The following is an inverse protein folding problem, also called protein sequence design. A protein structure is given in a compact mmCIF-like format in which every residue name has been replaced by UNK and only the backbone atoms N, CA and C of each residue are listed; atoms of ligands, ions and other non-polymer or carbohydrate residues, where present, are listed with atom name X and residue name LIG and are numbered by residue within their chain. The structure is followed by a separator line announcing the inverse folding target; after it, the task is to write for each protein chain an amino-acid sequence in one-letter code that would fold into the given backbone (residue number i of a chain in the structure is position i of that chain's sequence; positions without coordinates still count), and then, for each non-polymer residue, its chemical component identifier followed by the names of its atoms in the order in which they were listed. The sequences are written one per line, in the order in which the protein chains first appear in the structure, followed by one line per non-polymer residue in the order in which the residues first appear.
data_IF_973913341406
#
_entry.id   IF_973913341406
#
_cell.length_a   1.000
_cell.length_b   1.000
_cell.length_c   1.000
_cell.angle_alpha   90.00
_cell.angle_beta   90.00
_cell.angle_gamma   90.00
#
_symmetry.space_group_name_H-M   'P 1'
#
loop_
_entity.id
_entity.type
_entity.pdbx_description
1 polymer ?
#
# COMPACT_ATOMS: atom_id res chain seq x y z
N UNK A 1 25.29 4.36 -15.04
CA UNK A 1 26.14 4.85 -14.68
C UNK A 1 25.05 5.72 -13.42
N UNK A 2 25.54 5.33 -12.26
CA UNK A 2 25.56 6.52 -11.09
C UNK A 2 25.55 7.50 -11.01
N UNK A 3 26.01 8.45 -11.79
CA UNK A 3 25.97 9.85 -11.66
C UNK A 3 24.66 10.50 -12.85
N UNK A 4 24.43 9.73 -13.71
CA UNK A 4 23.39 9.31 -15.01
C UNK A 4 22.15 9.53 -14.23
N UNK A 5 21.79 9.17 -13.60
CA UNK A 5 20.99 8.62 -12.20
C UNK A 5 20.17 9.46 -11.50
N UNK A 6 21.77 10.23 -10.83
CA UNK A 6 21.74 10.79 -10.10
C UNK A 6 21.18 12.38 -10.92
N UNK A 7 21.96 12.85 -11.56
CA UNK A 7 21.08 14.02 -12.16
C UNK A 7 20.18 13.92 -12.85
N UNK A 8 19.33 13.22 -13.16
CA UNK A 8 17.70 12.87 -13.79
C UNK A 8 17.15 12.76 -12.30
N UNK A 9 17.41 12.31 -11.24
CA UNK A 9 16.60 12.88 -9.79
C UNK A 9 16.85 14.04 -9.57
N UNK A 10 17.83 14.77 -9.53
CA UNK A 10 18.01 16.35 -9.47
C UNK A 10 17.41 16.81 -10.06
N UNK A 11 17.10 16.73 -11.24
CA UNK A 11 16.41 17.64 -12.79
C UNK A 11 14.69 17.42 -12.47
N UNK A 12 14.49 15.96 -11.73
CA UNK A 12 12.88 15.56 -11.53
C UNK A 12 12.78 16.53 -10.18
N UNK A 13 13.39 16.58 -9.46
CA UNK A 13 12.97 17.31 -7.71
C UNK A 13 13.26 18.50 -8.35
N UNK A 14 13.83 19.61 -9.16
CA UNK A 14 14.07 20.81 -9.48
C UNK A 14 12.30 21.20 -10.16
N UNK A 15 12.23 20.19 -11.30
CA UNK A 15 10.69 20.32 -12.00
C UNK A 15 9.49 20.15 -10.94
N UNK A 16 9.80 19.58 -10.11
CA UNK A 16 8.73 19.41 -8.72
C UNK A 16 8.70 20.66 -8.02
N UNK A 17 9.56 20.86 -7.50
CA UNK A 17 9.99 22.15 -7.09
C UNK A 17 9.33 23.54 -7.78
N UNK A 18 9.26 23.55 -9.01
CA UNK A 18 8.90 24.84 -9.77
C UNK A 18 7.33 24.82 -9.85
N UNK A 19 6.79 23.55 -9.20
CA UNK A 19 5.10 23.50 -9.03
C UNK A 19 4.43 24.12 -8.06
N UNK A 20 3.44 24.71 -8.02
CA UNK A 20 2.57 25.78 -6.88
C UNK A 20 2.26 24.58 -6.15
N UNK A 21 2.38 24.85 -4.85
CA UNK A 21 1.78 23.87 -3.56
C UNK A 21 0.30 23.32 -4.07
N UNK A 22 -0.48 23.95 -4.88
CA UNK A 22 -1.79 23.39 -5.46
C UNK A 22 -1.37 22.12 -6.28
N UNK A 23 -0.44 22.79 -7.15
CA UNK A 23 0.10 21.80 -8.59
C UNK A 23 0.23 20.52 -7.98
N UNK A 24 1.47 20.63 -6.83
CA UNK A 24 2.05 19.30 -6.13
C UNK A 24 0.78 18.67 -5.14
N UNK A 25 0.27 19.40 -4.38
CA UNK A 25 -0.92 18.39 -3.92
C UNK A 25 -1.93 17.57 -5.19
N UNK A 26 -2.51 18.11 -6.05
CA UNK A 26 -3.01 17.69 -7.25
C UNK A 26 -2.02 16.13 -7.80
N UNK A 27 -0.89 16.73 -8.47
CA UNK A 27 0.01 15.21 -8.28
C UNK A 27 0.14 14.33 -7.64
N UNK A 28 0.63 14.80 -6.01
CA UNK A 28 0.29 13.30 -5.01
C UNK A 28 -0.57 12.95 -4.79
N UNK A 29 -2.32 13.85 -4.91
CA UNK A 29 -3.11 12.93 -4.52
C UNK A 29 -3.58 11.93 -5.80
N UNK A 30 -3.10 12.15 -6.87
CA UNK A 30 -3.73 10.91 -8.20
C UNK A 30 -2.45 10.37 -8.02
N UNK A 31 -1.33 10.53 -7.65
CA UNK A 31 -0.33 9.28 -7.36
C UNK A 31 -0.64 8.67 -6.51
N UNK A 32 -0.91 8.83 -5.44
CA UNK A 32 -1.33 8.27 -4.10
C UNK A 32 -2.85 7.63 -4.05
N UNK A 33 -4.12 7.80 -5.09
CA UNK A 33 -4.79 7.07 -5.95
C UNK A 33 -4.32 5.53 -6.48
N UNK A 34 -3.28 5.79 -7.25
CA UNK A 34 -2.46 5.10 -8.01
C UNK A 34 -1.41 3.92 -7.72
N UNK A 35 -1.23 4.44 -6.71
CA UNK A 35 -0.49 3.86 -5.57
C UNK A 35 -1.44 2.93 -4.84
N UNK A 36 -2.35 3.63 -4.36
CA UNK A 36 -3.45 2.69 -3.18
C UNK A 36 -4.43 1.27 -4.32
N UNK A 37 -4.63 1.40 -5.77
CA UNK A 37 -4.55 0.80 -6.39
C UNK A 37 -3.97 -0.48 -6.25
N UNK A 38 -3.07 0.18 -6.77
CA UNK A 38 -1.51 -1.50 -6.70
C UNK A 38 -1.72 -1.50 -5.80
N UNK A 39 -1.51 -1.21 -4.70
CA UNK A 39 -1.46 -2.22 -3.11
C UNK A 39 -3.02 -3.19 -3.06
N UNK A 40 -3.82 -2.78 -3.67
CA UNK A 40 -4.98 -3.49 -3.32
C UNK A 40 -5.39 -4.77 -4.31
N UNK A 41 -4.48 -4.24 -5.64
CA UNK A 41 -4.97 -5.45 -6.20
C UNK A 41 -3.75 -6.22 -5.74
N UNK A 42 -2.17 -6.22 -5.48
CA UNK A 42 -1.44 -7.26 -5.08
C UNK A 42 -1.86 -7.70 -3.76
N UNK A 43 -2.44 -7.34 -2.74
CA UNK A 43 -3.40 -7.96 -1.57
C UNK A 43 -4.16 -8.70 -2.19
N UNK A 44 -5.14 -8.10 -3.49
CA UNK A 44 -6.40 -9.41 -3.56
C UNK A 44 -5.44 -10.78 -4.44
N UNK A 45 -4.14 -10.11 -4.94
CA UNK A 45 -3.64 -11.54 -5.00
C UNK A 45 -3.10 -12.28 -4.18
N UNK A 46 -3.54 -12.04 -2.83
CA UNK A 46 -2.31 -12.44 -2.02
C UNK A 46 -0.39 -12.73 -1.87
N UNK A 47 -0.33 -11.53 -2.21
CA UNK A 47 1.27 -11.41 -2.42
C UNK A 47 1.92 -10.21 -1.59
N UNK A 48 2.93 -10.34 -1.04
CA UNK A 48 3.75 -9.25 -0.67
C UNK A 48 4.39 -8.50 -1.69
N UNK A 49 5.15 -7.22 -1.54
CA UNK A 49 5.54 -6.20 -2.20
C UNK A 49 6.69 -7.18 -2.87
N UNK A 50 7.52 -8.18 -2.24
CA UNK A 50 8.26 -8.98 -2.87
C UNK A 50 7.93 -10.15 -4.07
N UNK A 51 6.73 -9.95 -4.20
CA UNK A 51 6.02 -11.07 -5.13
C UNK A 51 6.11 -12.47 -4.58
N UNK A 52 6.44 -12.62 -3.37
CA UNK A 52 6.05 -13.41 -2.48
C UNK A 52 4.73 -13.92 -2.03
N UNK A 53 3.81 -15.14 -2.07
CA UNK A 53 2.36 -15.57 -1.29
C UNK A 53 2.78 -15.28 0.40
N UNK A 54 1.70 -14.68 0.51
CA UNK A 54 1.14 -15.15 1.61
C UNK A 54 1.30 -16.23 2.57
N UNK A 55 1.67 -15.81 3.93
CA UNK A 55 1.87 -17.35 4.26
C UNK A 55 0.41 -17.68 5.08
N UNK A 56 -0.57 -19.05 4.20
CA UNK A 56 -1.89 -19.32 4.46
C UNK A 56 -2.02 -19.31 6.17
N UNK A 57 -3.76 -18.96 5.99
CA UNK A 57 -4.07 -18.96 7.64
C UNK A 57 -4.02 -20.45 7.54
N UNK A 58 -3.98 -20.62 9.49
CA UNK A 58 -4.05 -22.03 10.06
C UNK A 58 -5.48 -22.59 9.48
N UNK A 59 -5.18 -23.52 8.83
CA UNK A 59 -6.68 -24.77 9.33
C UNK A 59 -7.39 -24.18 10.26
N UNK A 60 -8.59 -23.84 10.02
CA UNK A 60 -9.61 -23.43 11.56
C UNK A 60 -10.56 -25.14 10.88
N UNK A 61 -11.34 -25.47 12.68
CA UNK A 61 -12.31 -26.43 11.69
C UNK A 61 -13.37 -25.56 11.74
N UNK A 62 -13.69 -26.87 10.17
CA UNK A 62 -15.00 -26.41 9.77
C UNK A 62 -16.18 -26.45 10.78
N UNK A 63 -16.22 -24.97 10.88
CA UNK A 63 -17.57 -24.67 11.71
C UNK A 63 -18.70 -24.71 10.35
N UNK A 64 -19.49 -25.48 10.45
CA UNK A 64 -20.38 -25.93 9.31
C UNK A 64 -22.17 -24.63 8.87
N UNK A 65 -21.32 -23.62 8.60
CA UNK A 65 -21.44 -22.85 8.14
C UNK A 65 -21.79 -22.39 6.50
N UNK A 66 -22.45 -22.88 5.72
CA UNK A 66 -22.30 -22.43 4.20
C UNK A 66 -22.18 -21.20 3.72
N UNK A 67 -21.04 -21.36 2.70
CA UNK A 67 -20.54 -19.96 2.00
C UNK A 67 -19.13 -18.87 3.17
N UNK A 68 -18.99 -20.25 4.47
CA UNK A 68 -18.05 -18.39 5.44
C UNK A 68 -16.66 -19.30 4.34
N UNK A 69 -15.95 -20.00 4.38
CA UNK A 69 -15.16 -20.68 4.27
C UNK A 69 -14.13 -20.22 3.23
N UNK A 70 -14.28 -19.07 2.77
CA UNK A 70 -13.07 -18.90 1.48
C UNK A 70 -13.23 -17.48 1.48
N UNK A 71 -13.41 -16.55 2.01
CA UNK A 71 -12.85 -15.29 1.56
C UNK A 71 -11.51 -15.13 1.67
N UNK A 72 -10.79 -14.79 0.62
CA UNK A 72 -9.42 -14.39 0.47
C UNK A 72 -8.58 -13.07 2.05
N UNK A 73 -7.49 -13.66 2.18
CA UNK A 73 -7.27 -12.91 2.96
C UNK A 73 -7.32 -11.46 3.38
N UNK A 74 -7.68 -10.70 4.58
CA UNK A 74 -7.76 -8.78 4.03
C UNK A 74 -8.77 -8.47 2.97
N UNK A 75 -9.53 -8.99 2.16
CA UNK A 75 -10.30 -8.69 1.69
C UNK A 75 -11.71 -7.37 2.21
N UNK A 76 -11.86 -7.22 3.35
CA UNK A 76 -12.11 -6.35 3.74
C UNK A 76 -11.36 -4.80 3.79
N UNK A 77 -9.79 -5.57 4.53
CA UNK A 77 -8.81 -4.60 4.69
C UNK A 77 -8.32 -3.55 3.52
N UNK A 78 -8.08 -4.51 2.71
CA UNK A 78 -7.93 -3.75 1.23
C UNK A 78 -8.98 -2.23 0.66
N UNK A 79 -10.14 -2.48 1.19
CA UNK A 79 -11.18 -1.62 0.70
C UNK A 79 -10.98 -0.19 0.61
N UNK A 80 -11.56 0.61 -0.44
CA UNK A 80 -11.05 2.07 -0.25
C UNK A 80 -11.80 2.71 1.43
N UNK A 81 -12.83 1.73 2.22
CA UNK A 81 -13.15 2.74 3.01
C UNK A 81 -12.05 2.56 4.51
N UNK A 82 -10.91 1.48 4.23
CA UNK A 82 -10.12 1.37 5.42
C UNK A 82 -8.62 1.28 4.79
N UNK A 83 -8.54 1.05 3.66
CA UNK A 83 -7.10 1.79 3.15
C UNK A 83 -6.78 3.26 2.47
N UNK A 84 -6.84 4.13 2.72
CA UNK A 84 -6.63 5.35 2.70
C UNK A 84 -5.57 6.19 1.52
N UNK A 85 -5.97 6.87 0.24
CA UNK A 85 -5.02 7.49 -0.33
C UNK A 85 -5.19 8.89 0.01
N UNK A 86 -4.00 9.59 -0.30
CA UNK A 86 -3.89 11.53 0.43
C UNK A 86 -2.45 11.60 -0.22
N UNK A 87 -2.66 13.28 -0.29
CA UNK A 87 -1.52 13.80 -0.91
C UNK A 87 -1.15 15.10 0.12
N UNK A 88 -0.49 15.77 -0.15
CA UNK A 88 -0.23 17.19 0.25
C UNK A 88 0.77 17.86 -0.59
N UNK A 89 1.48 19.08 -0.09
CA UNK A 89 2.42 19.56 -0.93
C UNK A 89 3.43 19.21 -0.94
N UNK A 90 3.61 17.86 0.18
CA UNK A 90 5.15 16.84 0.28
C UNK A 90 5.41 15.70 0.28
N UNK A 91 3.94 14.87 -0.26
CA UNK A 91 3.90 13.42 -0.17
C UNK A 91 2.94 12.76 -0.45
N UNK A 92 3.17 12.39 -1.42
CA UNK A 92 1.62 11.33 -1.52
C UNK A 92 1.58 10.06 -0.64
N UNK A 93 0.51 9.27 0.29
CA UNK A 93 0.38 8.64 1.26
C UNK A 93 -0.48 7.74 0.78
N UNK A 94 -0.62 6.55 1.14
CA UNK A 94 -1.07 4.81 1.43
C UNK A 94 -1.26 4.39 3.20
N UNK A 95 -2.35 4.47 3.50
CA UNK A 95 -2.11 4.41 4.78
C UNK A 95 -3.93 3.66 5.27
N UNK A 96 -3.88 2.82 6.08
CA UNK A 96 -4.73 2.36 6.97
C UNK A 96 -5.57 3.21 7.45
N UNK A 97 -6.60 2.82 8.24
CA UNK A 97 -7.59 3.78 8.85
C UNK A 97 -7.44 3.81 10.54
N UNK A 98 -7.67 4.34 11.18
CA UNK A 98 -7.01 4.51 12.36
C UNK A 98 -8.02 2.97 13.32
N UNK A 99 -9.17 3.04 12.48
CA UNK A 99 -9.85 1.66 13.19
C UNK A 99 -9.47 0.21 12.54
N UNK A 100 -8.66 0.30 11.50
CA UNK A 100 -7.77 -1.26 11.14
C UNK A 100 -6.24 -1.13 11.57
N UNK A 101 -5.96 0.34 11.81
CA UNK A 101 -4.28 0.29 11.93
C UNK A 101 -3.66 -0.60 12.51
N UNK A 102 -4.27 -1.60 13.84
CA UNK A 102 -3.84 -2.59 14.72
C UNK A 102 -3.26 -3.41 14.12
N UNK A 103 -4.65 -3.74 13.38
CA UNK A 103 -4.46 -5.43 12.73
C UNK A 103 -3.77 -5.25 11.35
N UNK A 104 -3.75 -4.30 10.91
CA UNK A 104 -2.85 -4.05 9.68
C UNK A 104 -1.38 -4.24 10.23
N UNK A 105 -1.26 -3.64 11.15
CA UNK A 105 0.23 -3.58 11.61
C UNK A 105 0.61 -4.54 12.39
N UNK A 106 -0.18 -5.46 13.28
CA UNK A 106 -0.08 -6.89 13.26
C UNK A 106 0.32 -8.22 12.33
N UNK A 107 0.07 -7.55 11.24
CA UNK A 107 0.58 -8.81 10.05
C UNK A 107 1.70 -8.00 8.90
N UNK A 108 1.67 -6.64 9.17
CA UNK A 108 2.61 -5.92 8.41
C UNK A 108 4.30 -6.72 9.12
N UNK A 109 3.89 -6.49 10.44
CA UNK A 109 5.07 -6.97 10.78
C UNK A 109 4.87 -8.44 11.26
N UNK A 110 4.31 -8.95 11.50
CA UNK A 110 4.31 -10.34 12.52
C UNK A 110 4.48 -10.15 13.99
N UNK A 111 3.49 -9.52 14.41
CA UNK A 111 3.88 -9.01 15.70
C UNK A 111 2.39 -10.18 16.49
N UNK A 112 2.52 -10.29 17.42
CA UNK A 112 1.95 -11.00 18.21
C UNK A 112 0.46 -10.32 18.87
N UNK A 113 -1.07 -10.93 19.07
CA UNK A 113 -1.74 -10.39 19.35
C UNK A 113 -3.05 -10.94 19.43
N UNK A 114 -4.16 -11.05 20.10
CA UNK A 114 -5.29 -11.49 20.68
C UNK A 114 -6.19 -11.35 19.44
N UNK A 115 -6.84 -12.47 19.18
CA UNK A 115 -7.55 -12.69 17.76
C UNK A 115 -9.15 -11.98 18.65
N UNK A 116 -9.23 -12.49 19.72
CA UNK A 116 -10.62 -11.76 20.78
C UNK A 116 -9.57 -11.46 21.86
N UNK A 117 -11.15 -10.32 23.13
CA UNK A 117 -10.42 -10.37 24.23
C UNK A 117 -10.51 -11.53 25.54
N UNK A 118 -11.23 -12.57 24.99
CA UNK A 118 -11.14 -13.91 25.51
C UNK A 118 -9.98 -14.95 24.92
N UNK A 119 -9.66 -14.76 23.87
CA UNK A 119 -8.30 -15.53 22.97
C UNK A 119 -7.07 -15.45 23.93
N UNK A 120 -6.30 -16.59 23.69
CA UNK A 120 -5.10 -16.60 24.15
C UNK A 120 -4.15 -15.27 23.10
N UNK A 121 -2.75 -15.35 23.56
CA UNK A 121 -2.15 -14.54 22.73
C UNK A 121 -2.02 -15.47 21.36
N UNK A 122 -1.63 -14.69 20.18
CA UNK A 122 -1.39 -15.74 19.12
C UNK A 122 0.24 -14.85 18.48
N UNK A 123 0.85 -15.32 18.02
CA UNK A 123 2.02 -15.00 17.12
C UNK A 123 1.60 -15.29 15.27
N UNK A 124 1.64 -14.10 15.14
CA UNK A 124 1.12 -14.02 13.62
C UNK A 124 2.10 -13.79 12.78
N UNK A 125 2.75 -14.92 11.70
CA UNK A 125 3.45 -14.39 10.39
C UNK A 125 3.28 -13.60 9.55
N UNK A 126 4.25 -12.31 9.31
CA UNK A 126 4.75 -12.01 8.65
C UNK A 126 3.86 -11.51 7.49
N UNK A 127 2.62 -10.95 7.00
CA UNK A 127 2.34 -10.74 5.64
C UNK A 127 2.48 -9.30 5.43
N UNK A 128 3.16 -8.86 4.60
CA UNK A 128 3.19 -7.66 4.01
C UNK A 128 2.39 -7.20 3.36
N UNK A 129 1.81 -5.96 3.60
CA UNK A 129 0.54 -4.80 2.95
C UNK A 129 1.18 -4.12 2.37
N UNK A 130 1.66 -3.30 3.01
CA UNK A 130 1.89 -1.89 2.02
C UNK A 130 3.66 -2.08 2.07
N UNK A 131 3.78 -1.63 0.71
CA UNK A 131 5.23 -1.55 0.59
C UNK A 131 5.35 -1.17 -0.97
N UNK A 132 6.83 -0.90 -1.56
CA UNK A 132 6.73 -0.36 -3.11
C UNK A 132 7.30 -1.81 -4.30
N UNK A 133 7.27 -2.28 -4.67
CA UNK A 133 7.28 -3.59 -5.67
C UNK A 133 8.14 -2.50 -6.98
N UNK A 134 8.70 -2.88 -8.22
CA UNK A 134 9.19 -2.12 -8.74
C UNK A 134 8.23 -2.03 -9.78
N UNK A 135 7.37 -2.12 -9.63
CA UNK A 135 5.81 -1.38 -10.73
C UNK A 135 5.59 -0.52 -9.89
N UNK A 136 5.15 -0.22 -8.44
CA UNK A 136 5.12 0.94 -7.98
C UNK A 136 6.11 2.11 -8.22
N UNK A 137 7.38 1.87 -8.16
CA UNK A 137 8.40 2.86 -8.89
C UNK A 137 8.20 3.20 -10.16
N UNK A 138 7.92 2.29 -11.00
CA UNK A 138 7.69 2.79 -12.79
C UNK A 138 6.73 3.25 -12.65
N UNK A 139 5.50 3.00 -11.92
CA UNK A 139 4.00 3.94 -12.00
C UNK A 139 4.17 5.51 -11.31
N UNK A 140 5.37 5.29 -10.59
CA UNK A 140 5.38 6.91 -9.81
C UNK A 140 6.44 7.56 -10.91
N UNK A 141 7.45 7.10 -11.04
CA UNK A 141 8.26 7.80 -12.20
C UNK A 141 7.67 8.38 -13.47
N UNK A 142 6.35 7.00 -13.82
CA UNK A 142 5.17 7.50 -15.01
C UNK A 142 4.71 8.66 -14.84
N UNK A 143 3.68 8.90 -13.34
CA UNK A 143 2.90 9.94 -13.11
C UNK A 143 3.71 10.89 -13.55
N UNK A 144 4.84 11.37 -12.57
CA UNK A 144 5.75 12.47 -12.96
C UNK A 144 5.95 12.98 -13.65
N UNK A 145 6.66 12.34 -14.62
CA UNK A 145 6.76 12.66 -16.41
C UNK A 145 5.72 13.09 -16.86
N UNK A 146 4.45 12.45 -16.86
CA UNK A 146 3.31 12.97 -17.41
C UNK A 146 2.37 13.94 -16.96
N UNK A 147 2.43 13.96 -15.54
CA UNK A 147 1.80 15.32 -14.84
C UNK A 147 2.79 16.26 -15.43
N UNK A 148 4.19 16.18 -15.04
CA UNK A 148 5.47 17.25 -15.48
C UNK A 148 4.98 17.88 -17.04
N UNK A 149 4.42 17.08 -17.97
CA UNK A 149 4.16 17.17 -19.22
C UNK A 149 3.11 18.39 -19.54
N UNK A 150 2.14 17.73 -18.52
CA UNK A 150 1.03 18.27 -18.81
C UNK A 150 1.02 20.14 -18.21
N UNK A 151 2.09 19.94 -17.47
CA UNK A 151 1.94 21.52 -16.38
C UNK A 151 3.52 22.65 -17.05
N UNK A 152 3.70 22.54 -18.01
CA UNK A 152 4.41 23.36 -18.99
C UNK A 152 3.86 24.67 -18.65
#
# INVERSE_FOLDING_TARGET
PVNTVLAARLQLAGLIAALSPAGRRRMTGDIAKKLRQRQQKRIKSQKAPDGSPFVPRKRQPVRAKKGRIKREMFAKLRTNRYMKASGNDSAAMVEFTGKVQRIARVHQLGLKDKPSPKSATVEYPQRQLLGFDDDSIQLIEKELLMFLSKNK
#
